data_IF_187619557437
#
_entry.id   IF_187619557437
#
_cell.length_a   1.000
_cell.length_b   1.000
_cell.length_c   1.000
_cell.angle_alpha   90.00
_cell.angle_beta   90.00
_cell.angle_gamma   90.00
#
_symmetry.space_group_name_H-M   'P 1'
#
loop_
_entity.id
_entity.type
_entity.pdbx_description
1 polymer ?
#
# COMPACT_ATOMS: atom_id res chain seq x y z
N UNK A 1 -18.21 -5.13 18.61
CA UNK A 1 -18.24 -6.06 18.91
C UNK A 1 -17.45 -8.19 18.86
N UNK A 2 -16.84 -8.17 17.33
CA UNK A 2 -16.25 -8.92 17.25
C UNK A 2 -14.97 -8.94 17.49
N UNK A 3 -13.89 -7.41 17.47
CA UNK A 3 -12.75 -7.22 17.52
C UNK A 3 -12.24 -7.38 18.91
N UNK A 4 -12.78 -6.96 20.18
CA UNK A 4 -12.47 -7.51 21.43
C UNK A 4 -12.13 -8.69 21.49
N UNK A 5 -12.57 -10.05 20.79
CA UNK A 5 -12.16 -11.26 21.07
C UNK A 5 -11.00 -11.70 20.25
N UNK A 6 -10.58 -10.48 19.20
CA UNK A 6 -9.67 -10.97 18.19
C UNK A 6 -8.28 -10.68 18.62
N UNK A 7 -7.88 -9.91 19.70
CA UNK A 7 -6.18 -9.26 19.77
C UNK A 7 -6.22 -8.24 19.06
N UNK A 8 -6.57 -8.14 18.16
CA UNK A 8 -6.49 -6.18 17.61
C UNK A 8 -5.34 -6.22 16.64
N UNK A 9 -4.90 -5.77 15.44
CA UNK A 9 -4.25 -5.62 14.23
C UNK A 9 -2.97 -5.28 14.92
N UNK A 10 -2.11 -5.64 14.28
CA UNK A 10 -0.63 -5.11 14.77
C UNK A 10 0.11 -3.82 14.13
N UNK A 11 0.08 -2.48 14.21
CA UNK A 11 0.84 -1.44 13.56
C UNK A 11 2.32 -1.35 14.24
N UNK A 12 3.01 -0.86 13.39
CA UNK A 12 4.51 -0.36 13.65
C UNK A 12 4.49 0.63 14.42
N UNK A 13 5.08 0.89 15.64
CA UNK A 13 5.17 2.19 16.78
C UNK A 13 6.37 3.12 15.43
N UNK A 14 5.66 4.39 15.11
CA UNK A 14 6.24 4.92 14.72
C UNK A 14 7.39 6.58 15.50
N UNK A 15 8.62 6.99 15.15
CA UNK A 15 8.88 7.92 15.71
C UNK A 15 7.92 9.43 15.34
N UNK A 16 7.97 10.32 16.10
CA UNK A 16 6.98 11.32 15.90
C UNK A 16 6.89 12.16 15.25
N UNK A 17 8.05 12.46 14.35
CA UNK A 17 8.51 12.74 12.80
C UNK A 17 8.14 12.18 12.00
N UNK A 18 8.01 10.90 11.67
CA UNK A 18 7.32 10.10 10.23
C UNK A 18 6.19 10.55 10.13
N UNK A 19 6.38 10.24 8.62
CA UNK A 19 4.77 10.59 8.08
C UNK A 19 3.29 9.98 8.86
N UNK A 20 3.75 8.72 9.31
CA UNK A 20 2.62 8.20 10.09
C UNK A 20 2.38 8.54 11.54
N UNK A 21 3.64 9.32 11.73
CA UNK A 21 3.02 9.96 13.64
C UNK A 21 2.60 11.42 13.35
N UNK A 22 3.13 11.61 12.78
CA UNK A 22 2.47 13.25 12.14
C UNK A 22 1.84 13.84 11.55
N UNK A 23 1.65 12.68 10.55
CA UNK A 23 0.41 12.89 8.95
C UNK A 23 1.19 13.90 8.28
N UNK A 24 0.17 14.57 7.38
CA UNK A 24 0.54 15.93 6.70
C UNK A 24 -0.66 16.73 7.42
N UNK A 25 -0.19 17.22 8.09
CA UNK A 25 -1.27 18.45 9.08
C UNK A 25 -1.34 19.75 8.39
N UNK A 26 -2.45 20.65 7.55
CA UNK A 26 -2.22 21.62 6.75
C UNK A 26 -1.76 22.84 7.68
N UNK A 27 -1.93 22.53 9.24
CA UNK A 27 -1.32 23.46 10.17
C UNK A 27 0.30 23.47 10.06
N UNK A 28 0.63 22.51 9.93
CA UNK A 28 2.11 22.77 9.52
C UNK A 28 2.78 23.70 8.51
N UNK A 29 2.00 24.36 7.25
CA UNK A 29 2.15 25.61 6.15
C UNK A 29 2.88 26.82 7.28
N UNK A 30 3.60 26.77 8.35
CA UNK A 30 4.26 27.84 9.13
C UNK A 30 5.21 27.90 7.59
N UNK A 31 5.04 28.53 7.16
CA UNK A 31 6.21 29.29 5.42
C UNK A 31 5.36 30.14 4.82
N UNK A 32 4.88 30.13 4.76
CA UNK A 32 3.87 31.02 3.37
C UNK A 32 3.10 32.06 4.44
N UNK A 33 3.06 33.46 4.85
CA UNK A 33 1.94 34.17 5.45
C UNK A 33 0.84 33.90 5.41
N UNK A 34 -0.46 33.90 6.11
CA UNK A 34 -1.67 33.88 6.82
C UNK A 34 -2.68 33.33 5.69
N UNK A 35 -2.23 33.00 4.37
CA UNK A 35 -2.45 33.23 3.13
C UNK A 35 -2.20 32.05 2.33
N UNK A 36 -1.71 31.00 2.87
CA UNK A 36 -1.44 29.87 2.22
C UNK A 36 -2.46 29.05 1.78
N UNK A 37 -3.78 29.44 1.57
CA UNK A 37 -4.79 29.63 0.76
C UNK A 37 -4.91 30.46 -0.21
N UNK A 38 -4.51 30.65 -1.32
CA UNK A 38 -4.80 31.59 -2.18
C UNK A 38 -6.45 31.57 -3.08
N UNK A 39 -7.39 32.44 -1.96
CA UNK A 39 -8.76 32.48 -3.21
C UNK A 39 -8.74 33.23 -3.87
N UNK A 40 -8.66 32.97 -4.94
CA UNK A 40 -8.94 33.56 -6.19
C UNK A 40 -10.16 33.40 -6.58
N UNK A 41 -11.08 34.85 -6.66
CA UNK A 41 -12.48 34.74 -7.08
C UNK A 41 -12.76 34.43 -8.86
N UNK A 42 -13.11 33.72 -9.09
CA UNK A 42 -13.63 33.45 -10.15
C UNK A 42 -13.98 34.46 -11.59
N UNK A 43 -14.21 34.07 -13.00
CA UNK A 43 -15.06 34.81 -13.43
C UNK A 43 -16.35 35.29 -13.12
N UNK A 44 -17.04 36.09 -13.87
CA UNK A 44 -18.43 36.20 -13.88
C UNK A 44 -19.34 34.56 -13.64
N UNK A 45 -19.06 33.70 -14.87
CA UNK A 45 -19.48 32.19 -14.97
C UNK A 45 -19.59 31.45 -13.54
N UNK A 46 -19.04 31.67 -12.30
CA UNK A 46 -18.59 31.14 -11.36
C UNK A 46 -18.40 32.00 -10.18
N UNK A 47 -19.62 32.95 -9.98
CA UNK A 47 -19.96 33.84 -8.52
C UNK A 47 -20.35 32.88 -7.60
N UNK A 48 -19.39 33.19 -6.65
CA UNK A 48 -19.55 32.52 -4.99
C UNK A 48 -18.72 30.95 -4.89
N UNK A 49 -18.09 30.84 -5.92
CA UNK A 49 -16.99 29.78 -5.94
C UNK A 49 -15.53 29.97 -5.25
N UNK A 50 -14.64 29.05 -4.51
CA UNK A 50 -13.34 29.60 -4.03
C UNK A 50 -12.53 28.72 -5.13
N UNK A 51 -11.26 29.51 -5.04
CA UNK A 51 -10.48 28.13 -5.56
C UNK A 51 -8.95 28.44 -4.54
N UNK A 52 -8.89 27.31 -3.88
CA UNK A 52 -7.72 27.30 -2.84
C UNK A 52 -7.03 26.46 -3.57
N UNK A 53 -5.84 27.15 -3.64
CA UNK A 53 -3.91 26.61 -3.48
C UNK A 53 -3.33 26.49 -2.32
N UNK A 54 -2.62 25.26 -2.01
CA UNK A 54 -1.98 24.57 -1.40
C UNK A 54 -0.75 24.39 -1.72
N UNK A 55 0.50 24.65 -1.21
CA UNK A 55 1.72 24.52 -1.66
C UNK A 55 2.85 23.02 -0.41
N UNK A 56 2.88 21.93 -0.61
CA UNK A 56 4.16 21.59 0.67
C UNK A 56 4.76 21.26 -0.27
N UNK A 57 5.43 22.27 -0.34
CA UNK A 57 7.01 22.07 -0.97
C UNK A 57 7.96 22.15 -0.22
N UNK A 58 8.62 20.91 -0.03
CA UNK A 58 9.94 21.45 0.35
C UNK A 58 11.11 21.31 -1.13
N UNK A 59 12.29 22.03 -0.81
CA UNK A 59 13.31 21.84 -2.12
C UNK A 59 13.36 20.95 -2.96
N UNK A 60 13.42 21.38 -4.12
CA UNK A 60 13.25 20.16 -5.51
C UNK A 60 13.21 19.06 -5.33
N UNK A 61 12.61 18.64 -4.05
CA UNK A 61 12.51 17.31 -4.27
C UNK A 61 10.96 16.57 -4.21
N UNK A 62 10.66 15.43 -4.69
CA UNK A 62 8.85 14.63 -4.80
C UNK A 62 8.74 14.73 -3.47
N UNK A 63 7.46 15.18 -3.65
CA UNK A 63 6.86 14.93 -1.90
C UNK A 63 5.91 13.63 -2.04
N UNK A 64 5.35 13.23 -3.40
CA UNK A 64 4.28 11.89 -3.46
C UNK A 64 5.19 11.12 -4.31
N UNK A 65 5.06 10.12 -4.43
CA UNK A 65 5.24 8.46 -5.07
C UNK A 65 4.10 8.57 -6.03
N UNK A 66 4.60 8.67 -7.25
CA UNK A 66 3.39 9.01 -8.03
C UNK A 66 2.75 7.54 -8.57
N UNK A 67 3.32 6.37 -8.65
CA UNK A 67 3.08 5.07 -8.78
C UNK A 67 2.07 4.52 -7.42
N UNK A 68 2.46 4.99 -6.75
CA UNK A 68 1.55 4.64 -5.49
C UNK A 68 0.48 5.81 -5.35
N UNK A 69 0.31 6.88 -5.75
CA UNK A 69 -0.63 7.60 -5.41
C UNK A 69 -1.62 7.63 -6.95
N UNK A 70 -0.94 7.12 -7.90
CA UNK A 70 -1.63 6.40 -9.14
C UNK A 70 -2.92 5.01 -8.83
N UNK A 71 -2.21 4.13 -8.07
CA UNK A 71 -3.12 3.09 -7.57
C UNK A 71 -3.82 3.16 -6.42
N UNK A 72 -3.25 4.32 -5.43
CA UNK A 72 -4.47 4.20 -4.17
C UNK A 72 -6.06 5.51 -5.19
N UNK A 73 -5.81 5.91 -6.04
CA UNK A 73 -6.52 7.13 -6.76
C UNK A 73 -7.30 5.97 -7.42
N UNK A 74 -6.80 5.04 -8.43
CA UNK A 74 -7.36 4.07 -9.29
C UNK A 74 -8.42 2.97 -8.32
N UNK A 75 -7.85 2.88 -7.26
CA UNK A 75 -8.66 1.44 -6.47
C UNK A 75 -9.71 2.37 -5.72
N UNK A 76 -10.01 3.64 -5.79
CA UNK A 76 -11.01 5.05 -5.23
C UNK A 76 -11.55 4.92 -6.02
N UNK A 77 -11.43 4.59 -7.60
CA UNK A 77 -12.07 5.18 -8.76
C UNK A 77 -13.69 5.71 -8.89
N UNK A 78 -14.61 4.65 -8.49
CA UNK A 78 -15.54 4.76 -8.29
C UNK A 78 -16.23 5.60 -7.32
N UNK A 79 -15.72 6.45 -6.67
CA UNK A 79 -16.06 7.61 -5.73
C UNK A 79 -15.58 8.70 -6.51
N UNK A 80 -15.07 9.04 -8.09
CA UNK A 80 -14.60 10.08 -8.14
C UNK A 80 -15.82 10.15 -9.60
N UNK A 81 -16.24 11.35 -9.98
CA UNK A 81 -17.22 11.54 -10.99
C UNK A 81 -16.02 11.40 -11.91
N UNK A 82 -14.92 12.00 -12.17
CA UNK A 82 -13.63 11.69 -12.99
C UNK A 82 -12.37 11.77 -12.41
N UNK A 83 -11.80 10.85 -13.07
CA UNK A 83 -10.38 10.93 -11.87
C UNK A 83 -8.92 10.24 -13.20
N UNK A 84 -8.27 11.08 -13.27
CA UNK A 84 -7.02 10.66 -14.34
C UNK A 84 -5.54 10.87 -13.68
N UNK A 85 -5.00 10.02 -14.06
CA UNK A 85 -3.39 10.05 -13.00
C UNK A 85 -2.55 9.61 -14.00
N UNK A 86 -1.04 10.38 -13.98
CA UNK A 86 -0.03 10.13 -14.65
C UNK A 86 0.87 10.37 -14.03
N UNK A 87 1.80 9.43 -13.56
CA UNK A 87 3.14 9.19 -13.17
C UNK A 87 4.47 9.79 -13.73
N UNK A 88 4.02 9.45 -15.21
CA UNK A 88 5.09 10.44 -16.60
C UNK A 88 4.52 12.10 -16.14
N UNK A 89 3.74 12.33 -16.25
CA UNK A 89 3.71 14.21 -15.90
C UNK A 89 3.79 14.26 -14.51
N UNK A 90 3.68 13.91 -13.82
CA UNK A 90 3.70 14.06 -11.81
C UNK A 90 2.38 14.91 -11.72
N UNK A 91 0.99 14.10 -11.84
CA UNK A 91 0.00 14.92 -11.75
C UNK A 91 -1.17 14.12 -12.09
N UNK A 92 -2.07 14.03 -11.00
CA UNK A 92 -3.11 13.46 -10.78
C UNK A 92 -4.70 14.75 -10.58
N UNK A 93 -5.41 14.60 -11.39
CA UNK A 93 -6.86 15.30 -11.25
C UNK A 93 -7.84 14.65 -11.17
N UNK A 94 -8.98 14.88 -10.50
CA UNK A 94 -10.15 14.10 -10.03
C UNK A 94 -11.25 15.17 -9.43
N UNK A 95 -12.29 14.84 -9.69
CA UNK A 95 -13.53 15.10 -9.38
C UNK A 95 -14.07 14.54 -8.56
N UNK A 96 -14.17 15.09 -7.07
CA UNK A 96 -15.11 14.53 -6.05
C UNK A 96 -15.77 15.46 -5.37
N UNK A 97 -17.36 14.78 -5.04
CA UNK A 97 -18.28 15.88 -4.21
C UNK A 97 -18.23 16.99 -5.18
N UNK A 98 -18.16 17.30 -6.44
CA UNK A 98 -18.26 18.26 -7.35
C UNK A 98 -16.92 19.35 -6.98
N UNK A 99 -16.38 19.29 -6.57
CA UNK A 99 -14.78 19.71 -6.24
C UNK A 99 -13.81 19.29 -7.41
N UNK A 100 -13.10 20.14 -8.10
CA UNK A 100 -12.13 19.84 -9.39
C UNK A 100 -10.78 19.90 -8.38
N UNK A 101 -9.91 18.61 -8.32
CA UNK A 101 -8.96 18.56 -7.23
C UNK A 101 -7.67 18.04 -8.25
N UNK A 102 -6.86 18.98 -7.83
CA UNK A 102 -4.81 18.65 -8.62
C UNK A 102 -4.17 17.95 -7.92
N UNK A 103 -3.90 17.17 -7.63
CA UNK A 103 -2.26 17.37 -7.11
C UNK A 103 -1.18 16.80 -7.67
N UNK A 104 -0.07 17.56 -7.38
CA UNK A 104 1.19 17.41 -8.35
C UNK A 104 2.08 16.65 -7.65
N UNK A 105 3.00 16.12 -7.99
CA UNK A 105 4.33 15.11 -7.16
C UNK A 105 4.93 15.91 -6.57
N UNK A 106 5.34 16.94 -6.46
CA UNK A 106 5.83 18.30 -5.73
C UNK A 106 5.40 18.82 -4.66
N UNK A 107 4.12 18.46 -4.04
CA UNK A 107 3.28 18.49 -3.08
C UNK A 107 2.21 20.07 -3.20
N UNK A 108 2.02 20.17 -4.40
CA UNK A 108 1.06 21.20 -4.65
C UNK A 108 0.10 20.75 -4.69
N UNK A 109 -1.19 21.17 -4.17
CA UNK A 109 -2.24 20.83 -4.52
C UNK A 109 -3.21 22.16 -4.64
N UNK A 110 -4.68 22.15 -5.85
CA UNK A 110 -5.44 22.93 -5.85
C UNK A 110 -6.86 21.82 -6.06
N UNK A 111 -7.81 23.06 -5.01
CA UNK A 111 -8.89 22.49 -5.10
C UNK A 111 -10.05 23.88 -5.98
N UNK A 112 -10.58 23.80 -6.64
CA UNK A 112 -11.32 24.76 -7.47
C UNK A 112 -13.07 23.96 -6.96
N UNK A 113 -13.85 24.94 -7.13
CA UNK A 113 -15.36 25.38 -7.16
C UNK A 113 -15.70 24.51 -5.61
N UNK A 114 -15.04 24.96 -4.57
CA UNK A 114 -14.71 25.07 -3.19
C UNK A 114 -16.35 26.17 -2.74
N UNK A 115 -17.16 26.12 -2.34
CA UNK A 115 -17.87 26.76 -1.33
C UNK A 115 -17.53 28.05 -0.62
N UNK A 116 -16.49 27.69 0.12
CA UNK A 116 -15.46 28.38 1.18
C UNK A 116 -14.09 28.31 1.22
N UNK A 117 -13.61 28.60 1.82
CA UNK A 117 -11.92 28.29 2.79
C UNK A 117 -12.33 27.10 3.53
N UNK A 118 -13.11 27.42 4.35
CA UNK A 118 -13.56 26.08 5.46
C UNK A 118 -13.77 24.32 4.66
N UNK A 119 -14.51 24.99 3.35
CA UNK A 119 -15.00 23.64 2.64
C UNK A 119 -13.36 22.93 1.87
N UNK A 120 -12.78 23.91 1.56
CA UNK A 120 -11.24 23.54 0.46
C UNK A 120 -10.85 23.22 1.42
N UNK A 121 -10.42 23.12 2.83
CA UNK A 121 -9.66 22.69 3.74
C UNK A 121 -9.92 21.22 4.40
N UNK A 122 -11.26 21.12 4.04
CA UNK A 122 -12.07 19.91 4.37
C UNK A 122 -11.45 18.85 3.35
N UNK A 123 -12.49 19.57 2.53
CA UNK A 123 -11.72 18.95 1.06
C UNK A 123 -10.34 17.95 0.70
N UNK A 124 -9.26 19.38 1.47
CA UNK A 124 -7.56 19.12 1.19
C UNK A 124 -7.30 17.98 2.15
N UNK A 125 -7.68 18.16 3.56
CA UNK A 125 -7.58 17.17 4.38
C UNK A 125 -8.26 15.56 4.23
N UNK A 126 -9.45 15.44 3.89
CA UNK A 126 -10.02 14.20 2.94
C UNK A 126 -9.25 13.71 1.89
N UNK A 127 -9.00 14.59 1.16
CA UNK A 127 -7.90 14.30 0.25
C UNK A 127 -6.47 13.48 0.26
N UNK A 128 -6.16 14.40 1.27
CA UNK A 128 -4.74 13.92 2.16
C UNK A 128 -4.61 12.48 2.61
N UNK A 129 -5.77 12.28 3.46
CA UNK A 129 -5.90 10.92 4.04
C UNK A 129 -6.00 9.67 3.14
N UNK A 130 -6.73 10.15 2.20
CA UNK A 130 -6.52 9.24 0.58
C UNK A 130 -5.18 9.01 0.11
N UNK A 131 -4.43 9.63 0.55
CA UNK A 131 -2.67 9.52 -0.11
C UNK A 131 -1.81 9.63 0.44
N UNK A 132 -1.94 9.77 1.66
CA UNK A 132 -1.18 9.54 3.05
C UNK A 132 -0.07 7.96 2.39
N UNK A 133 -0.78 6.96 1.69
CA UNK A 133 0.37 5.94 1.54
C UNK A 133 1.39 6.56 0.68
N UNK A 134 0.80 6.90 -0.05
CA UNK A 134 1.64 7.55 -1.50
C UNK A 134 2.89 9.22 -0.86
N UNK A 135 2.59 9.41 0.14
CA UNK A 135 3.41 10.56 0.62
C UNK A 135 5.42 10.10 1.47
N UNK A 136 6.14 10.78 0.50
CA UNK A 136 7.23 10.12 1.05
C UNK A 136 7.58 10.94 2.00
N UNK A 137 8.18 9.72 3.02
CA UNK A 137 8.73 10.17 5.08
C UNK A 137 10.15 11.46 4.66
N UNK A 138 10.43 12.23 5.23
CA UNK A 138 11.13 13.47 5.13
C UNK A 138 12.30 12.71 6.27
N UNK A 139 12.10 11.42 6.85
CA UNK A 139 13.03 10.82 7.38
C UNK A 139 14.05 9.62 6.94
N UNK A 140 13.21 8.73 5.86
CA UNK A 140 13.56 7.72 5.49
C UNK A 140 14.05 8.13 3.78
N UNK A 141 12.75 9.17 3.29
CA UNK A 141 12.64 9.07 1.67
C UNK A 141 11.51 8.03 0.99
N UNK A 142 11.09 7.21 1.80
CA UNK A 142 10.04 5.96 1.79
C UNK A 142 8.85 6.30 1.85
N UNK A 143 8.32 6.02 0.76
CA UNK A 143 6.67 6.30 1.12
C UNK A 143 5.98 5.38 1.95
N UNK A 144 5.16 6.07 2.59
CA UNK A 144 4.00 6.10 3.68
C UNK A 144 3.21 4.57 3.92
N UNK A 145 3.16 3.80 2.74
CA UNK A 145 3.13 2.30 2.88
C UNK A 145 4.36 1.84 3.10
N UNK A 146 5.56 1.89 3.01
CA UNK A 146 6.44 0.94 3.58
C UNK A 146 6.98 1.64 4.56
N UNK A 147 6.55 3.04 5.50
CA UNK A 147 6.88 2.69 6.97
C UNK A 147 5.88 2.09 7.37
N UNK A 148 4.54 1.61 6.68
CA UNK A 148 3.90 0.98 7.44
C UNK A 148 4.30 -0.07 7.91
N UNK A 149 4.84 -0.98 6.94
CA UNK A 149 5.28 -2.43 7.07
C UNK A 149 7.03 -2.39 7.74
N UNK A 150 7.16 -1.24 8.46
CA UNK A 150 8.20 -1.47 9.13
C UNK A 150 9.36 -1.51 8.48
N UNK A 151 9.67 -1.25 7.02
CA UNK A 151 10.64 -1.50 5.94
C UNK A 151 11.60 -0.28 6.15
N UNK A 152 11.33 0.60 6.45
CA UNK A 152 12.60 1.54 6.61
C UNK A 152 13.24 1.76 8.13
N UNK A 153 14.17 1.75 8.22
CA UNK A 153 14.86 1.18 9.97
C UNK A 153 15.28 2.63 10.52
N UNK A 154 15.02 3.46 10.15
CA UNK A 154 14.98 5.27 10.08
C UNK A 154 13.93 5.84 10.93
N UNK A 155 12.62 5.38 10.80
CA UNK A 155 11.71 6.08 11.33
C UNK A 155 10.71 4.87 12.36
N UNK A 156 11.27 3.87 13.15
CA UNK A 156 10.87 3.37 14.35
C UNK A 156 11.18 3.51 15.25
N UNK A 157 11.18 4.37 16.30
CA UNK A 157 11.59 3.98 17.94
C UNK A 157 11.58 3.38 18.67
N UNK A 158 10.98 1.48 18.44
CA UNK A 158 10.42 0.34 18.27
C UNK A 158 11.00 -0.50 17.75
N UNK A 159 11.76 -1.44 17.26
CA UNK A 159 11.68 -2.68 16.19
C UNK A 159 10.76 -3.85 16.13
N UNK A 160 9.74 -3.56 16.43
CA UNK A 160 8.65 -4.19 16.92
C UNK A 160 7.14 -3.82 17.16
N UNK A 161 6.23 -3.97 16.25
CA UNK A 161 5.09 -3.84 16.35
C UNK A 161 4.39 -4.07 17.18
N UNK A 162 3.06 -3.29 17.83
CA UNK A 162 2.75 -3.18 18.91
C UNK A 162 0.97 -3.96 18.03
N UNK A 163 -0.17 -4.42 19.35
CA UNK A 163 -1.41 -4.59 19.72
C UNK A 163 -1.93 -3.50 19.08
N UNK A 164 -2.63 -2.51 18.14
CA UNK A 164 -3.36 -1.48 18.25
C UNK A 164 -4.72 -1.86 18.58
N UNK A 165 -5.49 -1.16 19.43
CA UNK A 165 -6.94 -1.35 20.47
C UNK A 165 -7.56 0.23 19.26
N UNK A 166 -8.37 -0.60 18.64
CA UNK A 166 -8.79 0.64 17.63
C UNK A 166 -9.74 1.37 18.86
N UNK A 167 -9.41 2.67 18.71
CA UNK A 167 -10.07 3.85 19.85
C UNK A 167 -11.85 4.09 19.68
N UNK A 168 -11.90 4.06 17.39
CA UNK A 168 -13.08 4.19 17.04
C UNK A 168 -13.67 2.92 16.93
N UNK A 169 -14.52 1.93 17.35
CA UNK A 169 -15.45 1.18 16.91
C UNK A 169 -16.46 0.90 15.76
N UNK A 170 -16.93 2.44 15.11
CA UNK A 170 -18.03 2.60 14.48
C UNK A 170 -17.23 2.34 13.08
N UNK A 171 -16.16 2.65 12.61
CA UNK A 171 -15.57 2.12 11.21
C UNK A 171 -15.04 1.11 11.14
N UNK A 172 -14.72 0.54 12.71
CA UNK A 172 -13.66 -1.08 12.39
C UNK A 172 -14.66 -2.37 11.47
N UNK A 173 -16.34 -1.93 10.78
CA UNK A 173 -16.78 -2.96 9.92
C UNK A 173 -15.78 -2.60 8.49
N UNK A 174 -15.42 -1.63 8.17
CA UNK A 174 -14.65 -1.26 7.21
C UNK A 174 -13.13 -1.65 6.81
N UNK A 175 -12.89 -2.03 8.23
CA UNK A 175 -11.44 -2.88 8.33
C UNK A 175 -11.77 -4.39 8.56
N UNK A 176 -12.55 -4.77 8.83
CA UNK A 176 -12.91 -6.00 8.83
C UNK A 176 -13.11 -6.94 7.48
N UNK A 177 -14.02 -5.62 7.40
CA UNK A 177 -14.23 -6.34 5.06
C UNK A 177 -13.11 -6.32 3.91
N UNK A 178 -12.20 -5.30 4.79
CA UNK A 178 -10.92 -5.12 3.82
C UNK A 178 -9.69 -6.39 4.08
N UNK A 179 -9.66 -6.46 5.58
CA UNK A 179 -8.67 -7.62 6.06
C UNK A 179 -9.86 -8.96 5.23
N UNK A 180 -10.77 -9.29 5.67
CA UNK A 180 -11.51 -10.27 5.35
C UNK A 180 -11.45 -10.47 3.25
N UNK A 181 -11.98 -9.40 2.39
CA UNK A 181 -11.05 -9.20 0.96
C UNK A 181 -9.85 -10.19 0.90
N UNK A 182 -8.97 -9.35 1.65
CA UNK A 182 -7.60 -9.45 1.89
C UNK A 182 -7.11 -10.82 2.04
N UNK A 183 -7.72 -11.62 3.03
CA UNK A 183 -7.76 -12.72 2.86
C UNK A 183 -7.94 -13.87 1.89
N UNK A 184 -9.43 -13.69 1.86
CA UNK A 184 -9.81 -13.77 0.09
C UNK A 184 -8.85 -14.20 -1.06
N UNK A 185 -8.28 -13.03 -1.08
CA UNK A 185 -7.41 -13.29 -1.84
C UNK A 185 -6.35 -13.89 -1.58
N UNK A 186 -5.56 -13.98 -0.75
CA UNK A 186 -4.37 -14.65 -0.59
C UNK A 186 -4.90 -16.33 -0.60
N UNK A 187 -6.39 -16.99 0.24
CA UNK A 187 -6.80 -17.92 -0.18
C UNK A 187 -7.01 -18.48 -1.60
N UNK A 188 -7.49 -17.66 -2.40
CA UNK A 188 -7.05 -17.83 -3.76
C UNK A 188 -5.94 -17.58 -4.80
N UNK A 189 -5.15 -17.10 -4.26
CA UNK A 189 -3.40 -17.81 -4.80
C UNK A 189 -3.03 -19.06 -4.69
N UNK A 190 -3.91 -19.94 -3.21
CA UNK A 190 -3.47 -21.15 -3.87
C UNK A 190 -4.37 -21.74 -4.92
N UNK A 191 -4.96 -21.77 -5.71
CA UNK A 191 -5.81 -21.91 -6.67
C UNK A 191 -5.02 -21.35 -7.74
N UNK A 192 -4.15 -20.27 -7.95
CA UNK A 192 -3.42 -20.03 -8.77
C UNK A 192 -2.66 -20.61 -9.25
N UNK A 193 -1.53 -20.98 -7.87
CA UNK A 193 -0.69 -21.91 -7.78
C UNK A 193 -0.80 -23.61 -8.60
N UNK A 194 -1.93 -23.98 -7.99
CA UNK A 194 -2.39 -25.18 -8.39
C UNK A 194 -2.46 -25.03 -10.02
N UNK A 195 -3.41 -24.06 -10.88
CA UNK A 195 -3.81 -24.18 -12.08
C UNK A 195 -2.61 -23.90 -12.51
N UNK A 196 -0.84 -23.25 -12.14
CA UNK A 196 0.05 -22.68 -13.18
C UNK A 196 0.87 -23.94 -13.01
N UNK A 197 0.76 -24.83 -12.05
CA UNK A 197 1.58 -26.28 -12.08
C UNK A 197 1.01 -27.18 -12.93
N UNK A 198 -0.49 -27.19 -13.09
CA UNK A 198 -0.95 -27.96 -13.63
C UNK A 198 -1.30 -28.24 -15.42
N UNK A 199 -1.60 -26.50 -15.75
CA UNK A 199 -2.14 -25.87 -16.81
C UNK A 199 -1.05 -25.58 -17.74
N UNK A 200 0.23 -24.61 -16.97
CA UNK A 200 1.43 -24.15 -17.57
C UNK A 200 1.22 -22.82 -18.22
N UNK A 201 0.07 -22.10 -18.26
CA UNK A 201 -0.96 -21.16 -18.54
C UNK A 201 -0.87 -20.34 -17.40
N UNK A 202 -1.55 -18.68 -17.58
CA UNK A 202 -1.81 -17.82 -16.53
C UNK A 202 -3.33 -18.09 -16.11
N UNK A 203 -3.89 -17.70 -15.67
CA UNK A 203 -5.28 -18.04 -15.14
C UNK A 203 -6.40 -16.71 -14.70
N UNK A 204 -6.60 -16.05 -15.78
CA UNK A 204 -6.79 -14.72 -16.43
C UNK A 204 -7.85 -14.60 -15.35
N UNK A 205 -9.01 -15.40 -15.23
CA UNK A 205 -9.99 -14.90 -14.33
C UNK A 205 -9.77 -15.15 -12.56
N UNK A 206 -8.77 -16.32 -12.13
CA UNK A 206 -8.04 -16.58 -11.23
C UNK A 206 -7.42 -14.98 -10.75
N UNK A 207 -6.74 -14.51 -11.31
CA UNK A 207 -5.78 -13.23 -11.44
C UNK A 207 -7.29 -11.77 -10.84
N UNK A 208 -8.16 -11.74 -12.05
CA UNK A 208 -9.17 -11.16 -12.55
C UNK A 208 -9.33 -10.83 -10.90
N UNK A 209 -9.86 -11.86 -10.51
CA UNK A 209 -10.84 -12.28 -8.70
C UNK A 209 -9.82 -11.40 -7.92
N UNK A 210 -8.64 -12.03 -7.79
CA UNK A 210 -7.69 -11.65 -6.44
C UNK A 210 -7.06 -10.08 -6.61
N UNK A 211 -6.92 -9.36 -8.40
CA UNK A 211 -6.93 -7.93 -8.16
C UNK A 211 -8.23 -7.17 -7.87
N UNK A 212 -9.00 -7.92 -7.75
CA UNK A 212 -10.39 -7.06 -7.89
C UNK A 212 -10.64 -7.23 -6.12
N UNK A 213 -10.32 -7.98 -5.72
CA UNK A 213 -10.33 -7.92 -4.41
C UNK A 213 -9.00 -7.66 -3.56
N UNK A 214 -7.82 -7.27 -3.63
CA UNK A 214 -6.75 -6.79 -3.11
C UNK A 214 -7.26 -4.93 -3.71
N UNK A 215 -7.90 -4.80 -4.86
CA UNK A 215 -8.14 -3.18 -4.59
C UNK A 215 -9.23 -2.92 -3.81
N UNK A 216 -10.48 -4.01 -3.55
CA UNK A 216 -11.28 -3.39 -2.45
C UNK A 216 -11.03 -3.38 -1.39
N UNK A 217 -9.70 -4.38 -0.99
CA UNK A 217 -9.22 -4.15 0.47
C UNK A 217 -8.92 -2.47 0.36
N UNK A 218 -8.01 -2.02 -0.49
CA UNK A 218 -7.55 -0.71 -0.65
C UNK A 218 -8.76 0.34 -0.18
N UNK A 219 -9.32 0.17 -0.94
CA UNK A 219 -10.71 0.70 -0.69
C UNK A 219 -11.31 0.97 0.25
N UNK A 220 -12.27 -0.50 0.94
CA UNK A 220 -12.20 -0.08 2.50
C UNK A 220 -11.22 0.03 2.98
N UNK A 221 -10.09 -0.40 3.03
CA UNK A 221 -8.71 0.63 4.12
C UNK A 221 -8.95 2.18 4.22
N UNK A 222 -9.21 2.73 2.47
CA UNK A 222 -9.21 4.18 2.34
C UNK A 222 -10.35 4.49 2.66
N UNK A 223 -11.33 4.14 2.88
CA UNK A 223 -12.59 4.60 3.87
C UNK A 223 -12.34 4.55 5.25
N UNK A 224 -11.62 3.55 5.62
CA UNK A 224 -11.69 3.42 7.01
C UNK A 224 -10.99 4.54 7.51
N UNK A 225 -9.42 5.17 6.43
CA UNK A 225 -8.56 5.93 6.91
C UNK A 225 -9.43 7.86 6.53
N UNK A 226 -10.36 7.93 6.02
CA UNK A 226 -11.01 9.13 5.90
C UNK A 226 -12.08 9.56 6.89
N UNK A 227 -13.03 7.64 7.58
CA UNK A 227 -13.63 7.96 8.71
C UNK A 227 -13.02 8.30 10.05
N UNK A 228 -11.68 7.32 10.28
CA UNK A 228 -11.37 7.78 11.80
C UNK A 228 -10.82 9.17 11.94
N UNK A 229 -10.14 9.56 13.19
CA UNK A 229 -9.67 10.97 13.22
C UNK A 229 -8.47 10.59 14.07
N UNK A 230 -8.39 9.71 14.65
CA UNK A 230 -6.96 8.88 15.31
C UNK A 230 -5.73 8.69 14.07
N UNK A 231 -4.53 9.10 14.83
CA UNK A 231 -3.61 8.82 13.49
C UNK A 231 -2.79 7.23 14.16
N UNK A 232 -3.28 6.51 14.86
CA UNK A 232 -2.94 4.96 14.92
C UNK A 232 -4.15 4.21 14.40
N UNK A 233 -5.36 4.88 14.19
CA UNK A 233 -6.29 4.09 13.61
C UNK A 233 -5.39 4.10 11.99
N UNK A 234 -5.25 5.47 11.87
CA UNK A 234 -4.75 5.86 10.32
C UNK A 234 -3.52 5.42 9.98
N UNK A 235 -2.96 4.81 10.64
CA UNK A 235 -1.61 3.62 10.28
C UNK A 235 -2.15 2.41 10.08
N UNK A 236 -3.00 1.77 10.82
CA UNK A 236 -3.71 0.32 10.51
C UNK A 236 -4.22 0.59 9.25
N UNK A 237 -4.98 1.53 8.84
CA UNK A 237 -5.58 1.68 7.53
C UNK A 237 -4.33 1.70 6.63
N UNK A 238 -2.98 2.79 6.28
CA UNK A 238 -2.23 2.16 5.47
C UNK A 238 -1.29 1.07 5.38
N UNK A 239 -0.94 0.27 6.64
CA UNK A 239 -0.72 -0.68 7.01
C UNK A 239 -1.48 -1.90 5.83
N UNK A 240 -2.59 -1.76 5.89
CA UNK A 240 -3.83 -2.74 5.07
C UNK A 240 -3.50 -2.49 3.66
N UNK A 241 -3.62 -1.57 3.41
CA UNK A 241 -3.83 -0.57 1.95
C UNK A 241 -1.47 -0.85 1.60
N UNK A 242 -1.08 -1.09 2.43
CA UNK A 242 0.61 -1.32 1.90
C UNK A 242 0.53 -2.55 1.74
N UNK A 243 -0.28 -3.89 2.53
CA UNK A 243 0.30 -5.16 2.71
C UNK A 243 -0.57 -5.85 1.16
N UNK A 244 -2.05 -5.23 1.10
CA UNK A 244 -2.50 -5.27 -0.09
C UNK A 244 -1.39 -4.96 -1.49
N UNK A 245 -1.18 -3.51 -1.76
CA UNK A 245 -0.32 -3.20 -2.44
C UNK A 245 0.66 -4.57 -2.69
N UNK A 246 1.72 -4.81 -1.63
CA UNK A 246 2.57 -5.91 -1.85
C UNK A 246 1.81 -7.32 -2.42
N UNK A 247 0.62 -7.47 -2.22
CA UNK A 247 0.11 -8.78 -3.07
C UNK A 247 -0.16 -8.16 -4.68
N UNK A 248 -0.47 -6.97 -5.04
CA UNK A 248 -0.73 -7.19 -6.39
C UNK A 248 0.80 -7.05 -7.13
N UNK A 249 2.13 -6.51 -5.96
CA UNK A 249 3.12 -6.26 -7.02
C UNK A 249 3.32 -8.02 -6.82
N UNK A 250 3.64 -8.94 -6.15
CA UNK A 250 3.62 -9.96 -6.35
C UNK A 250 2.88 -10.75 -7.61
N UNK A 251 1.73 -10.31 -7.92
CA UNK A 251 1.16 -10.91 -8.92
C UNK A 251 1.47 -10.65 -10.12
N UNK A 252 1.55 -9.39 -10.01
CA UNK A 252 2.44 -8.50 -11.22
C UNK A 252 3.62 -9.10 -11.85
N UNK A 253 4.72 -9.72 -10.97
CA UNK A 253 6.10 -10.27 -10.84
C UNK A 253 5.59 -12.16 -11.23
N UNK A 254 5.01 -12.63 -11.20
CA UNK A 254 4.47 -13.68 -11.52
C UNK A 254 4.00 -14.03 -12.85
N UNK A 255 3.05 -12.93 -12.81
CA UNK A 255 2.68 -12.79 -14.58
C UNK A 255 4.03 -12.37 -15.38
N UNK A 256 5.06 -11.94 -14.96
CA UNK A 256 5.52 -11.57 -15.90
C UNK A 256 6.81 -12.81 -16.31
N UNK A 257 6.74 -13.63 -14.91
CA UNK A 257 8.04 -14.60 -14.80
C UNK A 257 7.12 -15.56 -15.83
N UNK A 258 5.54 -15.37 -15.95
CA UNK A 258 5.07 -17.12 -16.77
C UNK A 258 4.90 -16.29 -18.70
N UNK A 259 4.90 -15.16 -18.60
CA UNK A 259 5.37 -14.87 -19.89
C UNK A 259 6.32 -14.67 -20.14
N UNK A 260 7.80 -15.18 -20.02
CA UNK A 260 8.46 -14.99 -20.65
C UNK A 260 8.59 -16.59 -20.99
N UNK A 261 8.76 -16.71 -22.25
CA UNK A 261 9.01 -18.21 -22.94
C UNK A 261 10.48 -18.47 -22.48
N UNK A 262 11.00 -19.19 -21.72
CA UNK A 262 11.55 -19.80 -21.29
C UNK A 262 11.56 -20.67 -21.56
N UNK A 263 12.24 -21.36 -23.05
CA UNK A 263 12.75 -23.25 -23.49
C UNK A 263 12.89 -23.90 -22.06
N UNK A 264 12.45 -23.86 -20.80
CA UNK A 264 12.84 -24.17 -19.70
C UNK A 264 13.22 -25.66 -19.48
N UNK A 265 13.98 -26.43 -18.96
CA UNK A 265 14.31 -27.54 -18.78
C UNK A 265 13.18 -27.66 -17.48
N UNK A 266 12.20 -29.11 -17.52
CA UNK A 266 11.41 -29.32 -16.28
C UNK A 266 12.37 -29.13 -14.97
N UNK A 267 13.19 -29.34 -14.48
CA UNK A 267 13.86 -28.72 -13.36
C UNK A 267 13.58 -26.89 -13.06
N UNK A 268 13.66 -26.53 -14.12
CA UNK A 268 13.36 -24.45 -13.38
C UNK A 268 11.55 -24.48 -13.33
N UNK A 269 10.57 -25.43 -13.98
CA UNK A 269 9.68 -25.16 -13.62
C UNK A 269 8.62 -25.63 -12.14
N UNK A 270 9.51 -26.82 -11.76
CA UNK A 270 9.44 -27.45 -10.80
C UNK A 270 10.25 -26.42 -9.73
N UNK A 271 11.54 -25.69 -10.10
CA UNK A 271 11.93 -24.79 -8.82
C UNK A 271 10.78 -23.68 -8.56
N UNK A 272 10.21 -22.77 -10.18
CA UNK A 272 9.43 -21.95 -9.74
C UNK A 272 8.00 -22.22 -9.52
N UNK A 273 7.75 -23.77 -9.35
CA UNK A 273 6.45 -23.63 -8.63
C UNK A 273 6.84 -24.55 -7.17
N UNK A 274 8.04 -24.19 -6.50
CA UNK A 274 8.05 -24.47 -5.19
C UNK A 274 8.34 -22.73 -5.10
N UNK A 275 9.31 -21.68 -5.55
CA UNK A 275 9.17 -20.63 -5.46
C UNK A 275 7.91 -19.71 -5.45
N UNK A 276 7.25 -19.79 -6.07
CA UNK A 276 5.76 -19.26 -5.64
C UNK A 276 4.91 -19.65 -4.19
N UNK A 277 4.54 -21.03 -4.50
CA UNK A 277 4.53 -21.75 -2.86
C UNK A 277 4.96 -20.89 -1.81
N UNK A 278 6.22 -20.70 -2.04
CA UNK A 278 7.30 -20.32 -0.66
C UNK A 278 6.59 -18.70 -0.58
N UNK A 279 6.61 -18.29 -2.14
CA UNK A 279 6.38 -16.47 -1.77
C UNK A 279 5.01 -16.37 -1.38
N UNK A 280 4.05 -16.97 -1.47
CA UNK A 280 2.60 -16.82 -1.21
C UNK A 280 2.20 -17.42 0.52
N UNK A 281 3.25 -18.34 0.70
CA UNK A 281 3.15 -18.51 2.18
C UNK A 281 3.25 -17.73 2.92
N UNK A 282 4.80 -16.96 2.61
CA UNK A 282 5.43 -15.58 3.13
C UNK A 282 3.97 -14.64 3.56
N UNK A 283 3.23 -14.24 2.38
CA UNK A 283 2.28 -13.64 2.57
C UNK A 283 1.39 -13.94 3.59
N UNK A 284 0.80 -15.12 3.14
CA UNK A 284 -0.37 -15.58 4.16
C UNK A 284 0.39 -14.79 5.43
N UNK A 285 1.45 -15.70 5.92
CA UNK A 285 1.73 -15.73 7.03
C UNK A 285 2.34 -14.23 7.69
N UNK A 286 2.03 -13.18 6.72
CA UNK A 286 2.40 -11.84 7.20
C UNK A 286 1.15 -11.02 7.55
N UNK A 287 -0.21 -11.77 6.65
CA UNK A 287 -1.42 -11.12 6.80
C UNK A 287 -1.88 -11.72 7.69
N UNK A 288 -1.73 -13.20 8.18
CA UNK A 288 -2.33 -13.95 9.42
C UNK A 288 -1.58 -13.21 10.26
N UNK A 289 -0.21 -12.79 10.75
CA UNK A 289 0.56 -12.10 12.05
C UNK A 289 0.15 -10.69 11.91
N UNK A 290 -0.22 -9.77 11.14
CA UNK A 290 -0.83 -8.39 11.03
C UNK A 290 -2.26 -8.58 11.57
N UNK A 291 -2.97 -9.15 11.15
CA UNK A 291 -4.48 -9.19 11.70
C UNK A 291 -5.45 -10.27 11.58
N UNK A 292 -5.09 -11.52 12.22
CA UNK A 292 -5.45 -12.42 12.80
C UNK A 292 -5.57 -12.17 14.07
N UNK A 293 -7.07 -13.31 14.41
CA UNK A 293 -7.76 -13.05 15.45
C UNK A 293 -7.37 -13.79 16.80
N UNK A 294 -6.13 -14.49 16.61
CA UNK A 294 -5.23 -14.88 18.14
C UNK A 294 -4.27 -14.83 17.49
N UNK A 295 -3.54 -14.28 18.51
CA UNK A 295 -1.78 -13.96 18.55
C UNK A 295 -1.41 -15.42 19.49
N UNK A 296 -2.20 -16.12 19.69
CA UNK A 296 -1.56 -17.67 20.50
C UNK A 296 -0.63 -18.40 19.69
N UNK A 297 0.64 -18.72 20.19
CA UNK A 297 1.81 -18.93 19.71
C UNK A 297 1.34 -19.52 17.96
N UNK A 298 0.93 -18.68 17.54
CA UNK A 298 1.80 -18.96 15.93
C UNK A 298 2.72 -20.05 15.85
N UNK A 299 2.94 -21.17 15.35
CA UNK A 299 4.33 -22.05 15.31
C UNK A 299 5.18 -21.49 14.94
N UNK A 300 6.83 -21.02 15.62
CA UNK A 300 7.91 -20.10 15.29
C UNK A 300 8.14 -19.94 13.76
N UNK A 301 8.19 -18.96 13.25
CA UNK A 301 8.37 -18.47 11.59
C UNK A 301 9.06 -19.97 10.81
N UNK A 302 7.73 -20.38 9.99
CA UNK A 302 8.03 -21.94 9.85
C UNK A 302 9.78 -21.65 9.24
N UNK A 303 10.19 -23.32 9.43
CA UNK A 303 11.72 -23.24 9.04
C UNK A 303 11.91 -23.60 7.88
N UNK A 304 10.45 -23.20 6.99
CA UNK A 304 10.50 -23.20 5.27
C UNK A 304 10.60 -21.84 4.71
N UNK A 305 11.08 -20.49 5.32
CA UNK A 305 11.05 -19.50 5.11
C UNK A 305 12.51 -19.43 4.52
N UNK A 306 13.45 -19.36 5.18
CA UNK A 306 15.25 -19.34 4.39
C UNK A 306 14.74 -19.80 3.10
N UNK A 307 14.34 -21.08 2.97
CA UNK A 307 13.95 -21.56 1.32
C UNK A 307 13.80 -21.00 0.46
N UNK A 308 12.71 -19.58 0.52
CA UNK A 308 12.61 -19.09 -0.52
C UNK A 308 13.95 -18.46 -1.48
N UNK A 309 14.38 -17.91 -0.27
CA UNK A 309 15.69 -17.05 -0.47
C UNK A 309 16.91 -18.34 -1.74
N UNK A 310 16.95 -19.45 -0.90
CA UNK A 310 17.72 -20.62 -1.45
C UNK A 310 17.16 -20.87 -2.69
N UNK A 311 15.54 -21.08 -2.88
CA UNK A 311 15.31 -21.34 -4.35
C UNK A 311 15.68 -20.58 -5.22
N UNK A 312 15.50 -19.15 -4.60
CA UNK A 312 16.17 -18.04 -5.86
C UNK A 312 17.24 -17.69 -6.04
N UNK A 313 18.66 -18.27 -5.11
CA UNK A 313 19.41 -18.03 -5.19
C UNK A 313 19.89 -19.52 -6.36
N UNK A 314 19.58 -20.48 -5.97
CA UNK A 314 19.42 -21.59 -7.37
C UNK A 314 18.88 -21.07 -8.36
N UNK A 315 17.91 -20.76 -8.56
CA UNK A 315 17.35 -19.90 -9.75
C UNK A 315 18.08 -19.18 -10.31
N UNK A 316 18.37 -18.14 -9.87
CA UNK A 316 19.33 -16.95 -10.13
C UNK A 316 21.31 -17.71 -10.28
N UNK A 317 21.81 -18.72 -9.84
CA UNK A 317 22.90 -19.15 -10.14
C UNK A 317 22.91 -19.66 -11.49
N UNK A 318 22.01 -20.20 -11.62
CA UNK A 318 22.10 -21.34 -12.46
C UNK A 318 21.92 -20.30 -14.13
N UNK A 319 23.46 -20.32 -14.74
CA UNK A 319 23.29 -19.53 -16.22
C UNK A 319 22.85 -20.02 -17.11
N UNK A 320 21.90 -21.36 -17.39
CA UNK A 320 20.92 -22.04 -17.92
C UNK A 320 20.01 -21.20 -17.82
N UNK A 321 19.66 -20.34 -17.01
CA UNK A 321 18.16 -19.59 -17.19
C UNK A 321 18.15 -18.16 -17.33
N UNK A 322 19.13 -17.41 -17.36
CA UNK A 322 19.33 -16.48 -17.12
C UNK A 322 19.81 -15.90 -18.44
N UNK A 323 19.30 -15.97 -20.11
CA UNK A 323 19.99 -15.79 -20.72
C UNK A 323 19.19 -14.19 -21.71
N UNK A 324 18.29 -14.24 -20.67
CA UNK A 324 17.49 -13.04 -20.90
C UNK A 324 17.26 -11.74 -19.72
N UNK A 325 18.11 -10.54 -20.27
CA UNK A 325 18.20 -9.43 -19.11
C UNK A 325 17.06 -9.15 -18.10
N UNK A 326 15.75 -9.36 -18.83
CA UNK A 326 14.48 -9.05 -18.17
C UNK A 326 14.39 -10.15 -17.30
N UNK A 327 14.41 -11.42 -17.21
CA UNK A 327 14.52 -12.23 -16.54
C UNK A 327 14.96 -11.88 -15.21
N UNK A 328 16.57 -11.82 -14.96
CA UNK A 328 17.12 -11.02 -14.19
C UNK A 328 16.54 -10.07 -13.30
N UNK A 329 16.11 -9.33 -13.76
CA UNK A 329 15.39 -7.53 -13.58
C UNK A 329 14.45 -8.26 -12.33
N UNK A 330 13.53 -9.25 -12.69
CA UNK A 330 12.48 -9.87 -12.00
C UNK A 330 12.68 -10.41 -11.30
N UNK A 331 13.68 -11.47 -11.16
CA UNK A 331 14.35 -12.26 -10.07
C UNK A 331 14.66 -11.18 -8.63
N UNK A 332 15.21 -10.38 -9.66
CA UNK A 332 15.98 -9.86 -8.39
C UNK A 332 15.13 -8.51 -7.65
N UNK A 333 14.08 -8.10 -8.40
CA UNK A 333 13.08 -7.25 -7.98
C UNK A 333 12.42 -8.74 -6.68
N UNK A 334 11.72 -9.80 -7.13
CA UNK A 334 11.54 -10.65 -6.12
C UNK A 334 11.97 -11.10 -5.28
N UNK A 335 13.42 -11.00 -5.22
CA UNK A 335 14.22 -11.41 -4.25
C UNK A 335 14.50 -10.03 -3.03
N UNK A 336 14.13 -8.97 -3.63
CA UNK A 336 14.26 -7.90 -2.62
C UNK A 336 12.81 -8.28 -1.76
N UNK A 337 12.19 -8.26 -2.53
CA UNK A 337 10.72 -8.40 -2.25
C UNK A 337 10.96 -9.21 -0.85
N UNK A 338 10.87 -10.79 -1.22
CA UNK A 338 11.05 -11.90 0.20
C UNK A 338 11.74 -11.45 0.92
N UNK A 339 12.89 -10.92 0.63
CA UNK A 339 13.90 -10.18 1.58
C UNK A 339 13.42 -9.31 2.54
N UNK A 340 12.30 -8.54 2.07
CA UNK A 340 11.59 -7.58 2.82
C UNK A 340 11.05 -7.95 3.74
N UNK A 341 9.84 -8.80 3.00
CA UNK A 341 9.02 -9.45 3.84
C UNK A 341 8.95 -10.57 4.94
N UNK A 342 10.86 -10.96 4.67
CA UNK A 342 11.05 -11.67 5.80
C UNK A 342 11.75 -11.06 7.10
N UNK A 343 12.17 -9.71 6.89
CA UNK A 343 12.57 -9.09 7.86
C UNK A 343 11.12 -8.28 8.35
N UNK A 344 10.24 -8.20 8.08
CA UNK A 344 8.99 -7.90 8.43
C UNK A 344 8.14 -8.87 9.61
N UNK A 345 8.29 -10.64 9.12
CA UNK A 345 7.59 -11.60 9.74
C UNK A 345 8.79 -11.47 10.67
N UNK A 346 10.21 -11.36 10.79
CA UNK A 346 11.01 -11.63 11.86
C UNK A 346 10.59 -10.06 13.13
N UNK A 347 10.32 -9.50 12.39
CA UNK A 347 10.24 -8.32 13.28
C UNK A 347 8.65 -8.31 13.84
N UNK A 348 7.70 -9.09 13.13
CA UNK A 348 6.50 -9.44 13.71
C UNK A 348 6.51 -10.41 15.34
N UNK A 349 7.17 -11.65 14.45
CA UNK A 349 7.32 -12.74 15.53
C UNK A 349 8.40 -12.46 16.94
N UNK A 350 9.33 -11.20 17.20
CA UNK A 350 9.62 -11.15 18.27
C UNK A 350 8.39 -10.54 18.88
N UNK A 351 7.12 -9.80 18.88
CA UNK A 351 6.17 -9.81 19.59
C UNK A 351 4.99 -10.69 19.84
N UNK A 352 4.95 -11.70 19.11
CA UNK A 352 4.22 -12.83 19.81
C UNK A 352 4.95 -14.10 20.28
N UNK A 353 6.15 -14.28 20.64
CA UNK A 353 6.68 -14.85 20.96
C UNK A 353 7.02 -14.22 22.84
#
# INVERSE_FOLDING_TARGET
MEWKSRGGPLAFRTMDDCVLSRGFKLKDLKGSNEKGVIEVSPCASERGKVMAEIELIEEDKPFLDMEILCLLLNSYKNHFAEMRCSTKLGVARLMWKARRIYIYEKGKFKVRFAHSRGDAVKTLNSVGRLILGSVLCKICGEPAVECALGKCDKCFSDKYPEVVQLKNNFNAPLLIRGVSSLEDAVEESQELINHLVSKKKWPDQIEGNMRRRLRDTIEFAMNFALETHDLEDLRIGTTLIAVARENLLILDLERKITEIKVESPKKFEKLMGKLERAVWRINKNVVERLFSKSHKKVEKADEKTPKALELLDEITGSEEYIHEEGVKNILEELKHYIGKNMRLLKKIDYVVS
#
